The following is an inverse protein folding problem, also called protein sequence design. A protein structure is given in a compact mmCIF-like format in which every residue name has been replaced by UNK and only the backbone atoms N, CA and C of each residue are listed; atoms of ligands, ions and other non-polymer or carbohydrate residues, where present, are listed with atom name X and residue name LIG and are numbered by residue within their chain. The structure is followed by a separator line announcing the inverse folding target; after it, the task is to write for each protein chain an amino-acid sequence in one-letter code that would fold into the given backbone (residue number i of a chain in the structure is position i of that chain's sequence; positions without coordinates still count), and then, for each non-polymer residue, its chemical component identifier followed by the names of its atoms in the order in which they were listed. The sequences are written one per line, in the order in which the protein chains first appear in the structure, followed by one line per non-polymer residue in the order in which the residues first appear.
data_IF_610246727394
#
_entry.id   IF_610246727394
#
_cell.length_a   1.000
_cell.length_b   1.000
_cell.length_c   1.000
_cell.angle_alpha   90.00
_cell.angle_beta   90.00
_cell.angle_gamma   90.00
#
_symmetry.space_group_name_H-M   'P 1'
#
loop_
_entity.id
_entity.type
_entity.pdbx_description
1 polymer ?
#
# COMPACT_ATOMS: atom_id res chain seq x y z
N UNK A 1 14.58 6.09 10.88
CA UNK A 1 14.73 6.02 9.36
C UNK A 1 14.03 6.49 8.58
N UNK A 2 14.52 6.18 7.14
CA UNK A 2 13.09 6.82 5.96
C UNK A 2 13.03 6.13 5.15
N UNK A 3 11.87 5.70 5.06
CA UNK A 3 11.27 4.96 3.42
C UNK A 3 10.44 5.82 2.48
N UNK A 4 10.56 5.89 1.43
CA UNK A 4 9.58 5.99 0.51
C UNK A 4 8.48 5.06 -0.08
N UNK A 5 6.94 5.57 -0.38
CA UNK A 5 6.51 5.11 -1.30
C UNK A 5 5.71 6.56 -2.30
N UNK A 6 4.26 5.66 -2.69
CA UNK A 6 4.04 6.68 -3.90
C UNK A 6 2.18 5.92 -3.65
N UNK A 7 1.29 7.61 -4.54
CA UNK A 7 0.41 6.99 -4.93
C UNK A 7 0.08 7.20 -6.43
N UNK A 8 -1.05 6.11 -6.85
CA UNK A 8 -1.18 6.46 -8.38
C UNK A 8 -2.18 7.85 -8.63
N UNK A 9 -2.82 8.27 -9.37
CA UNK A 9 -3.13 9.31 -9.98
C UNK A 9 -4.36 9.00 -9.46
N UNK A 10 -5.82 9.55 -9.23
CA UNK A 10 -6.88 9.62 -9.04
C UNK A 10 -7.91 10.39 -10.62
N UNK A 11 -8.66 9.72 -11.01
CA UNK A 11 -9.29 10.49 -12.08
C UNK A 11 -10.40 10.36 -12.83
N UNK A 12 -10.96 11.10 -13.15
CA UNK A 12 -12.56 11.42 -13.59
C UNK A 12 -12.70 10.45 -14.25
N UNK A 13 -14.17 9.46 -13.66
CA UNK A 13 -15.17 7.96 -14.37
C UNK A 13 -14.60 8.41 -15.36
N UNK A 14 -15.99 9.66 -15.78
CA UNK A 14 -16.28 9.88 -17.18
C UNK A 14 -15.34 9.74 -18.35
N UNK A 15 -14.00 10.43 -18.06
CA UNK A 15 -12.95 10.46 -18.51
C UNK A 15 -12.65 8.76 -19.45
N UNK A 16 -12.79 7.85 -19.17
CA UNK A 16 -12.36 6.89 -19.41
C UNK A 16 -13.41 5.69 -20.20
N UNK A 17 -12.77 5.35 -21.02
CA UNK A 17 -13.45 4.39 -22.12
C UNK A 17 -13.38 2.91 -21.59
N UNK A 18 -14.82 2.67 -20.66
CA UNK A 18 -14.76 1.70 -20.09
C UNK A 18 -14.72 0.19 -21.19
N UNK A 19 -15.39 0.52 -22.29
CA UNK A 19 -15.71 -0.75 -23.12
C UNK A 19 -13.89 -1.36 -23.78
N UNK A 20 -13.23 -0.89 -23.57
CA UNK A 20 -11.97 -0.88 -23.93
C UNK A 20 -11.20 -1.95 -22.84
N UNK A 21 -11.06 -1.54 -21.52
CA UNK A 21 -10.66 -2.21 -20.39
C UNK A 21 -11.56 -3.70 -20.43
N UNK A 22 -11.15 -4.60 -19.47
CA UNK A 22 -11.06 -5.95 -18.92
C UNK A 22 -12.23 -5.52 -17.80
N UNK A 23 -13.45 -6.17 -17.94
CA UNK A 23 -14.54 -5.98 -16.46
C UNK A 23 -13.67 -6.67 -15.76
N UNK A 24 -13.77 -6.63 -14.48
CA UNK A 24 -13.55 -7.23 -13.15
C UNK A 24 -14.95 -7.33 -12.02
N UNK A 25 -16.00 -8.27 -12.55
CA UNK A 25 -17.33 -8.53 -11.71
C UNK A 25 -17.40 -8.31 -10.00
N UNK A 26 -16.03 -9.01 -9.98
CA UNK A 26 -16.15 -9.64 -8.64
C UNK A 26 -16.19 -10.86 -8.87
N UNK A 27 -16.68 -11.86 -7.02
CA UNK A 27 -17.59 -13.02 -6.99
C UNK A 27 -19.34 -12.76 -6.98
N UNK A 28 -19.30 -13.83 -7.89
CA UNK A 28 -20.79 -14.36 -7.53
C UNK A 28 -21.66 -13.95 -6.23
N UNK A 29 -23.07 -13.48 -5.89
CA UNK A 29 -23.01 -12.91 -5.00
C UNK A 29 -23.29 -14.35 -4.25
N UNK A 30 -23.79 -15.62 -4.43
CA UNK A 30 -23.73 -16.60 -3.91
C UNK A 30 -21.96 -17.69 -3.56
N UNK A 31 -21.03 -16.94 -3.45
CA UNK A 31 -19.84 -17.63 -3.30
C UNK A 31 -18.77 -15.98 -2.39
N UNK A 32 -19.74 -15.09 -1.86
CA UNK A 32 -19.38 -14.02 -1.41
C UNK A 32 -19.08 -14.70 0.17
N UNK A 33 -18.08 -13.98 0.75
CA UNK A 33 -17.74 -14.59 2.20
C UNK A 33 -17.37 -13.07 3.07
N UNK A 34 -18.00 -12.83 3.65
CA UNK A 34 -18.25 -11.77 4.63
C UNK A 34 -17.12 -11.41 5.09
N UNK A 35 -16.32 -10.14 5.41
CA UNK A 35 -14.87 -10.23 5.81
C UNK A 35 -14.97 -9.77 7.72
N UNK A 36 -16.12 -9.91 8.08
CA UNK A 36 -16.67 -9.72 9.98
C UNK A 36 -17.33 -11.72 9.75
N UNK A 37 -16.89 -12.02 10.72
CA UNK A 37 -17.42 -13.53 11.05
C UNK A 37 -18.99 -12.65 11.85
N UNK A 38 -19.35 -11.74 12.21
CA UNK A 38 -20.61 -11.27 12.66
C UNK A 38 -21.86 -10.35 12.10
N UNK A 39 -21.01 -10.90 10.33
CA UNK A 39 -22.07 -10.42 9.27
C UNK A 39 -22.97 -11.27 9.32
N UNK A 40 -24.11 -11.64 9.14
CA UNK A 40 -25.69 -12.07 9.36
C UNK A 40 -26.36 -11.87 8.06
N UNK A 41 -26.44 -10.83 7.05
CA UNK A 41 -27.45 -10.15 5.82
C UNK A 41 -26.13 -10.15 4.74
N UNK A 42 -27.31 -10.47 3.51
CA UNK A 42 -26.78 -11.24 2.70
C UNK A 42 -25.66 -10.23 1.66
N UNK A 43 -25.03 -10.82 1.02
CA UNK A 43 -23.72 -9.34 0.56
C UNK A 43 -24.17 -9.39 -0.71
N UNK A 44 -24.00 -8.59 -1.77
CA UNK A 44 -24.14 -8.36 -2.96
C UNK A 44 -22.80 -7.51 -3.41
N UNK A 45 -22.65 -7.72 -4.74
CA UNK A 45 -21.65 -6.37 -5.44
C UNK A 45 -22.21 -5.41 -5.44
N UNK A 46 -21.64 -4.08 -4.93
CA UNK A 46 -22.16 -3.14 -5.75
C UNK A 46 -21.42 -2.09 -7.00
N UNK A 47 -20.49 -2.16 -6.59
CA UNK A 47 -19.26 -1.99 -8.04
C UNK A 47 -18.49 -2.70 -8.87
N UNK A 48 -17.77 -2.46 -10.21
CA UNK A 48 -17.19 -3.17 -10.88
C UNK A 48 -15.69 -2.59 -11.02
N UNK A 49 -14.95 -3.05 -10.81
CA UNK A 49 -13.35 -2.93 -11.07
C UNK A 49 -12.88 -3.40 -12.70
N UNK A 50 -12.46 -2.62 -13.39
CA UNK A 50 -11.37 -3.05 -14.48
C UNK A 50 -10.00 -3.04 -14.59
N UNK A 51 -9.48 -3.52 -15.15
CA UNK A 51 -8.07 -3.87 -16.11
C UNK A 51 -7.62 -3.12 -17.15
N UNK A 52 -6.70 -2.23 -17.18
CA UNK A 52 -5.94 -1.05 -18.34
C UNK A 52 -4.70 -1.83 -18.03
N UNK A 53 -3.88 -1.66 -19.30
CA UNK A 53 -2.46 -2.54 -19.56
C UNK A 53 -2.06 -1.39 -19.61
N UNK A 54 -0.11 -1.22 -19.54
CA UNK A 54 0.82 -0.04 -19.93
C UNK A 54 0.91 -1.02 -21.65
N UNK A 55 1.74 -0.56 -22.11
CA UNK A 55 1.97 -0.57 -23.27
C UNK A 55 3.20 0.02 -23.96
N UNK A 56 3.81 -0.56 -25.07
CA UNK A 56 5.26 -0.26 -25.13
C UNK A 56 5.94 1.65 -25.44
N UNK A 57 4.73 2.12 -25.94
CA UNK A 57 4.49 3.67 -25.74
C UNK A 57 4.49 4.40 -24.47
N UNK A 58 3.76 3.51 -23.97
CA UNK A 58 3.79 3.85 -22.59
C UNK A 58 4.95 3.87 -21.50
N UNK A 59 5.81 2.70 -21.87
CA UNK A 59 7.35 2.24 -21.51
C UNK A 59 7.84 3.15 -21.73
N UNK A 60 7.88 3.54 -23.35
CA UNK A 60 8.95 4.40 -23.53
C UNK A 60 8.78 6.09 -23.11
N UNK A 61 7.71 6.44 -22.84
CA UNK A 61 7.23 7.54 -22.27
C UNK A 61 7.92 7.34 -20.78
N UNK A 62 8.02 6.88 -20.25
CA UNK A 62 8.26 7.06 -18.55
C UNK A 62 9.80 6.94 -19.07
N UNK A 63 10.48 5.84 -19.33
CA UNK A 63 11.96 5.71 -20.00
C UNK A 63 12.52 7.18 -20.15
N UNK A 64 11.86 7.53 -21.28
CA UNK A 64 12.55 9.06 -21.32
C UNK A 64 12.85 10.11 -20.70
N UNK A 65 11.92 10.29 -19.64
CA UNK A 65 11.88 11.00 -18.36
C UNK A 65 12.39 10.58 -16.95
N UNK A 66 12.36 9.41 -17.25
CA UNK A 66 12.95 8.56 -16.08
C UNK A 66 13.69 9.19 -14.51
N UNK A 67 14.84 10.31 -15.65
CA UNK A 67 15.69 11.32 -14.48
C UNK A 67 14.80 12.73 -14.41
N UNK A 68 13.58 12.54 -14.45
CA UNK A 68 12.71 13.99 -13.66
C UNK A 68 11.83 12.85 -12.74
N UNK A 69 11.72 11.68 -12.51
CA UNK A 69 11.33 10.82 -11.32
C UNK A 69 11.95 11.59 -9.76
N UNK A 70 11.81 12.23 -9.13
CA UNK A 70 12.11 12.12 -7.78
C UNK A 70 13.00 11.12 -7.41
N UNK A 71 12.05 9.77 -7.31
CA UNK A 71 12.87 8.51 -7.05
C UNK A 71 13.72 8.17 -8.15
N UNK A 72 14.19 8.65 -9.18
CA UNK A 72 15.55 8.25 -9.92
C UNK A 72 15.80 9.36 -9.85
N UNK A 73 15.96 10.55 -9.53
CA UNK A 73 16.73 11.95 -9.89
C UNK A 73 17.39 12.36 -8.65
N UNK A 74 17.72 10.75 -7.65
CA UNK A 74 17.96 11.39 -6.07
C UNK A 74 17.85 12.15 -5.21
N UNK A 75 16.61 12.89 -5.82
CA UNK A 75 15.99 13.41 -4.54
C UNK A 75 15.35 13.22 -3.60
N UNK A 76 14.94 11.52 -3.83
CA UNK A 76 14.27 10.97 -2.58
C UNK A 76 15.33 9.55 -2.31
N UNK A 77 15.91 9.68 -0.85
CA UNK A 77 16.72 8.56 -0.79
C UNK A 77 16.39 7.66 -0.15
N UNK A 78 14.99 7.41 0.58
CA UNK A 78 14.63 6.64 0.92
C UNK A 78 14.38 5.02 0.28
N UNK A 79 13.97 3.77 1.33
CA UNK A 79 13.72 2.61 1.00
C UNK A 79 12.50 2.35 0.40
N UNK A 80 12.61 2.11 -0.48
CA UNK A 80 10.82 1.92 -1.02
C UNK A 80 10.35 0.63 -0.63
N UNK A 81 8.99 0.10 -0.75
CA UNK A 81 8.42 -0.87 -0.39
C UNK A 81 8.92 -2.16 -1.37
N UNK A 82 8.87 -3.50 -0.86
CA UNK A 82 9.13 -4.27 -1.09
C UNK A 82 8.20 -4.77 -2.68
N UNK A 83 6.51 -4.64 -1.82
CA UNK A 83 5.56 -5.24 -2.43
C UNK A 83 4.66 -4.34 -3.26
N UNK A 84 4.87 -3.07 -3.39
CA UNK A 84 4.46 -1.77 -4.09
C UNK A 84 5.42 -1.08 -4.93
N UNK A 85 6.05 -1.76 -5.98
CA UNK A 85 6.83 -0.76 -6.83
C UNK A 85 6.42 0.03 -7.30
N UNK A 86 6.90 1.31 -7.72
CA UNK A 86 6.26 2.58 -8.87
C UNK A 86 6.28 1.37 -10.07
N UNK A 87 5.26 2.43 -11.04
CA UNK A 87 5.38 2.50 -12.70
C UNK A 87 6.62 1.97 -13.24
N UNK A 88 7.15 3.11 -12.54
CA UNK A 88 9.09 4.01 -13.12
C UNK A 88 9.87 2.38 -12.71
N UNK A 89 9.40 1.79 -11.48
CA UNK A 89 10.06 0.43 -10.65
C UNK A 89 9.72 -0.36 -11.31
N UNK A 90 8.62 -0.79 -12.26
CA UNK A 90 8.27 -1.91 -12.54
C UNK A 90 8.38 -2.14 -14.52
N UNK A 91 8.67 -0.69 -15.19
CA UNK A 91 9.16 -0.63 -15.95
C UNK A 91 10.60 -0.78 -16.23
N UNK A 92 11.17 -0.17 -15.62
CA UNK A 92 12.90 -0.68 -15.34
C UNK A 92 13.21 -2.38 -14.79
N UNK A 93 12.37 -2.24 -14.05
CA UNK A 93 13.15 -4.05 -13.47
C UNK A 93 12.23 -5.25 -13.94
N UNK A 94 11.56 -4.45 -14.77
CA UNK A 94 10.95 -5.71 -15.66
C UNK A 94 10.82 -5.26 -16.76
N UNK A 95 12.03 -4.61 -17.51
CA UNK A 95 12.27 -4.24 -19.12
C UNK A 95 11.81 -5.28 -20.00
N UNK A 96 11.52 -6.57 -20.07
CA UNK A 96 11.32 -7.72 -20.65
C UNK A 96 9.79 -8.18 -20.97
N UNK A 97 9.13 -7.62 -20.33
CA UNK A 97 7.83 -7.34 -20.19
C UNK A 97 7.01 -6.13 -21.16
N UNK A 98 5.98 -6.57 -22.49
CA UNK A 98 5.32 -5.75 -23.11
C UNK A 98 4.48 -4.84 -22.60
N UNK A 99 3.93 -5.22 -21.10
CA UNK A 99 2.18 -4.48 -20.31
C UNK A 99 2.51 -4.86 -18.94
N UNK A 100 2.44 -3.88 -18.03
CA UNK A 100 2.06 -3.92 -16.78
C UNK A 100 0.15 -3.92 -16.40
N UNK A 101 0.01 -4.25 -15.51
CA UNK A 101 -1.63 -4.07 -14.94
C UNK A 101 -2.14 -2.99 -14.50
N UNK A 102 -3.00 -2.45 -14.76
CA UNK A 102 -3.36 -1.18 -13.90
C UNK A 102 -5.16 -1.69 -13.28
N UNK A 103 -4.98 -1.54 -11.98
CA UNK A 103 -6.47 -1.94 -11.70
C UNK A 103 -7.31 -0.68 -12.00
N UNK A 104 -8.58 -0.36 -12.43
CA UNK A 104 -9.10 1.24 -12.25
C UNK A 104 -10.41 0.59 -11.22
N UNK A 105 -10.21 1.05 -9.82
CA UNK A 105 -10.70 0.95 -8.55
C UNK A 105 -11.72 2.11 -8.69
N UNK A 106 -12.92 1.81 -8.11
CA UNK A 106 -13.87 3.30 -7.79
C UNK A 106 -13.63 3.25 -6.34
N UNK A 107 -13.37 4.75 -5.92
CA UNK A 107 -13.02 5.42 -4.77
C UNK A 107 -13.96 5.78 -3.48
N UNK A 108 -15.25 4.72 -4.19
CA UNK A 108 -16.60 4.94 -3.15
C UNK A 108 -17.54 4.58 -4.34
N UNK A 109 -19.11 4.00 -3.34
CA UNK A 109 -20.36 3.80 -4.09
C UNK A 109 -20.35 5.25 -4.93
N UNK A 110 -20.55 5.94 -4.19
CA UNK A 110 -21.23 7.57 -4.76
C UNK A 110 -20.52 8.60 -4.95
N UNK A 111 -19.17 8.08 -5.83
CA UNK A 111 -17.96 9.27 -6.38
C UNK A 111 -17.75 9.03 -7.98
N UNK A 112 -17.17 10.12 -7.90
CA UNK A 112 -16.82 10.04 -9.53
C UNK A 112 -15.27 9.48 -9.95
N UNK A 113 -14.37 9.85 -8.72
CA UNK A 113 -13.16 9.53 -8.43
C UNK A 113 -12.65 8.27 -8.84
N UNK A 114 -11.89 7.80 -9.57
CA UNK A 114 -11.63 6.45 -9.85
C UNK A 114 -9.68 6.56 -9.27
N UNK A 115 -9.63 5.40 -8.52
CA UNK A 115 -8.23 4.97 -8.61
C UNK A 115 -7.57 3.77 -9.29
N UNK A 116 -6.43 4.66 -9.80
CA UNK A 116 -5.10 3.41 -10.68
C UNK A 116 -4.08 2.80 -9.83
N UNK A 117 -4.48 2.04 -9.20
CA UNK A 117 -3.87 1.33 -8.33
C UNK A 117 -3.06 0.53 -9.21
N UNK A 118 -1.82 0.34 -9.47
CA UNK A 118 -0.50 0.13 -9.47
C UNK A 118 0.23 0.91 -10.69
N UNK A 119 -0.03 1.98 -11.12
CA UNK A 119 0.30 3.05 -11.37
C UNK A 119 0.81 4.10 -10.42
N UNK A 120 1.32 3.75 -9.62
CA UNK A 120 1.88 4.91 -8.28
C UNK A 120 3.29 5.35 -9.40
N UNK A 121 3.17 6.50 -9.27
CA UNK A 121 4.54 7.35 -9.90
C UNK A 121 4.97 8.79 -9.02
N UNK A 122 6.11 8.94 -9.63
CA UNK A 122 6.67 10.49 -8.82
C UNK A 122 7.43 11.16 -10.30
N UNK A 123 7.19 11.05 -11.44
CA UNK A 123 7.06 11.78 -12.50
C UNK A 123 5.98 12.89 -12.38
N UNK A 124 6.69 13.95 -12.80
CA UNK A 124 6.27 15.45 -13.14
C UNK A 124 4.83 14.98 -13.60
N UNK A 125 3.76 16.21 -13.66
CA UNK A 125 2.38 16.38 -14.26
C UNK A 125 2.11 15.88 -15.70
N UNK A 126 2.83 16.92 -16.56
CA UNK A 126 2.98 16.48 -18.25
C UNK A 126 3.63 15.32 -18.50
N UNK A 127 4.15 14.38 -17.73
CA UNK A 127 4.64 13.51 -18.25
C UNK A 127 3.58 12.12 -17.63
N UNK A 128 3.09 12.13 -16.53
CA UNK A 128 1.51 11.79 -15.92
C UNK A 128 0.79 11.62 -16.79
N UNK A 129 0.33 12.71 -17.47
CA UNK A 129 -0.87 13.13 -18.67
C UNK A 129 -0.28 12.38 -19.64
N UNK A 130 0.88 12.76 -20.48
CA UNK A 130 1.05 12.00 -21.66
C UNK A 130 1.36 10.28 -21.62
N UNK A 131 2.00 9.81 -20.29
CA UNK A 131 1.85 8.13 -20.37
C UNK A 131 0.54 7.89 -20.35
N UNK A 132 -0.22 8.36 -18.84
CA UNK A 132 -1.65 7.81 -18.95
C UNK A 132 -2.37 7.67 -20.30
N UNK A 133 -2.26 8.85 -21.11
CA UNK A 133 -3.49 8.68 -22.42
C UNK A 133 -2.48 7.97 -24.02
N UNK A 134 -1.31 7.56 -23.33
CA UNK A 134 -1.07 6.26 -24.51
C UNK A 134 -1.36 5.17 -23.95
N UNK A 135 -2.25 4.85 -22.81
CA UNK A 135 -2.67 3.73 -22.63
C UNK A 135 -4.38 4.10 -23.35
N UNK A 136 -4.57 2.27 -23.59
CA UNK A 136 -5.94 2.15 -24.65
C UNK A 136 -7.01 2.38 -23.35
N UNK A 137 -7.71 3.36 -23.70
CA UNK A 137 -9.24 3.18 -22.71
C UNK A 137 -9.12 4.51 -21.85
N UNK A 138 -7.99 5.61 -21.86
CA UNK A 138 -7.85 6.45 -20.77
C UNK A 138 -6.89 7.76 -22.36
N UNK A 139 -7.53 7.60 -22.84
CA UNK A 139 -7.23 8.61 -24.52
C UNK A 139 -7.44 10.01 -23.91
N UNK A 140 -8.83 9.90 -23.25
CA UNK A 140 -9.33 11.18 -22.84
C UNK A 140 -8.83 11.36 -21.44
N UNK A 141 -8.57 10.99 -20.71
CA UNK A 141 -8.46 10.68 -19.37
C UNK A 141 -7.98 12.27 -18.76
N UNK A 142 -8.78 12.29 -18.06
CA UNK A 142 -9.08 13.66 -16.66
C UNK A 142 -8.25 13.55 -15.44
N UNK A 143 -7.07 13.75 -15.27
CA UNK A 143 -6.51 13.68 -14.06
C UNK A 143 -7.33 14.83 -12.77
N UNK A 144 -7.69 14.12 -11.82
CA UNK A 144 -8.46 15.05 -10.70
C UNK A 144 -7.23 15.24 -9.68
N UNK A 145 -6.36 14.09 -9.50
CA UNK A 145 -5.40 14.29 -8.69
C UNK A 145 -4.14 13.78 -9.02
N UNK A 146 -2.86 14.06 -9.49
CA UNK A 146 -2.02 13.49 -9.76
C UNK A 146 -1.02 12.50 -9.13
N UNK A 147 -0.43 11.94 -9.30
CA UNK A 147 -0.07 10.60 -8.68
C UNK A 147 1.46 11.67 -7.84
N UNK A 148 1.91 11.08 -6.64
CA UNK A 148 2.84 11.55 -6.29
C UNK A 148 3.80 10.82 -5.50
N UNK A 149 5.02 10.76 -4.92
CA UNK A 149 5.93 9.99 -3.84
C UNK A 149 6.07 11.10 -3.13
N UNK A 150 5.57 9.52 -1.97
CA UNK A 150 5.49 10.24 -0.37
C UNK A 150 6.91 9.41 0.04
N UNK A 151 7.90 10.26 0.78
CA UNK A 151 9.11 10.34 2.03
C UNK A 151 8.70 10.36 3.23
N UNK A 152 9.01 9.46 4.43
CA UNK A 152 8.61 9.32 5.23
C UNK A 152 9.17 8.83 6.63
N UNK A 153 9.72 9.57 7.81
CA UNK A 153 10.25 9.03 8.76
C UNK A 153 9.85 8.03 9.79
N UNK A 154 10.67 6.77 9.92
CA UNK A 154 10.13 6.26 11.08
C UNK A 154 11.29 5.84 12.02
N UNK A 155 10.38 5.37 13.18
CA UNK A 155 11.57 5.10 14.60
C UNK A 155 11.96 3.33 14.59
N UNK A 156 13.65 3.77 15.01
CA UNK A 156 14.03 1.94 14.95
C UNK A 156 13.01 1.63 16.08
N UNK A 157 12.23 0.66 15.32
CA UNK A 157 11.60 -0.58 16.23
C UNK A 157 11.93 -1.40 17.52
N UNK A 158 13.40 -1.33 17.56
CA UNK A 158 13.84 -2.12 18.44
C UNK A 158 14.11 -0.80 19.89
N UNK A 159 13.62 0.14 19.45
CA UNK A 159 13.40 1.08 20.68
C UNK A 159 11.80 1.06 21.14
N UNK A 160 11.49 0.31 21.06
CA UNK A 160 10.07 0.00 21.39
C UNK A 160 9.71 -1.21 22.77
N UNK A 161 9.23 -1.56 23.57
CA UNK A 161 8.80 -2.61 23.98
C UNK A 161 7.81 -3.54 23.18
N UNK A 162 7.68 -4.95 23.93
CA UNK A 162 6.97 -5.68 23.04
C UNK A 162 5.76 -4.99 23.50
N UNK A 163 5.53 -4.28 23.89
CA UNK A 163 4.02 -3.61 24.45
C UNK A 163 3.76 -2.48 23.16
N UNK A 164 4.67 -2.17 22.58
CA UNK A 164 4.66 -1.24 21.68
C UNK A 164 4.73 0.19 22.70
N UNK A 165 5.20 0.48 23.72
CA UNK A 165 5.82 1.35 24.30
C UNK A 165 6.84 1.85 23.98
N UNK A 166 7.57 3.25 24.34
CA UNK A 166 8.43 3.48 24.16
C UNK A 166 9.64 3.07 25.11
N UNK A 167 10.71 2.22 24.80
CA UNK A 167 11.71 2.54 25.52
C UNK A 167 12.69 3.99 26.59
N UNK A 168 12.49 4.91 25.91
CA UNK A 168 12.69 6.59 25.98
C UNK A 168 11.83 6.92 26.49
N UNK A 169 10.19 7.13 26.00
CA UNK A 169 9.78 7.87 26.45
C UNK A 169 8.08 7.23 26.85
N UNK A 170 8.19 7.50 28.47
CA UNK A 170 7.02 6.46 28.98
C UNK A 170 5.47 7.12 28.92
N UNK A 171 4.47 6.10 28.27
CA UNK A 171 3.40 6.60 27.92
C UNK A 171 3.22 6.60 26.46
N UNK A 172 4.41 7.18 25.65
CA UNK A 172 4.66 7.05 24.20
C UNK A 172 4.56 5.84 23.69
N UNK A 173 3.51 5.79 22.49
CA UNK A 173 2.83 3.84 21.79
C UNK A 173 2.90 4.71 20.55
N UNK A 174 3.74 3.62 19.88
CA UNK A 174 4.25 3.77 18.56
C UNK A 174 3.08 2.47 17.38
N UNK A 175 2.68 2.82 16.75
CA UNK A 175 1.84 1.36 15.65
C UNK A 175 2.03 2.18 14.12
N UNK A 176 2.14 1.11 13.15
CA UNK A 176 1.64 1.38 11.78
C UNK A 176 2.82 1.61 10.73
N UNK A 177 2.90 2.57 10.17
CA UNK A 177 4.30 3.75 9.60
C UNK A 177 5.31 3.71 10.39
N UNK A 178 5.16 4.74 11.60
CA UNK A 178 5.61 4.98 12.27
C UNK A 178 6.68 4.26 13.53
N UNK A 179 6.17 2.49 12.82
CA UNK A 179 7.13 1.55 13.80
C UNK A 179 7.65 0.91 12.27
N UNK A 180 7.88 1.40 11.30
CA UNK A 180 8.32 0.86 9.90
C UNK A 180 7.83 -0.35 9.37
N UNK A 181 6.46 -0.39 9.36
CA UNK A 181 5.75 -1.24 8.61
C UNK A 181 4.88 -0.41 7.62
N UNK A 182 4.40 -1.48 6.44
CA UNK A 182 3.85 -0.82 4.88
C UNK A 182 2.47 -1.27 4.92
N UNK A 183 1.89 -2.16 5.46
CA UNK A 183 0.90 -2.78 5.53
C UNK A 183 -0.75 -1.80 6.25
N UNK A 184 -1.66 -1.69 5.61
CA UNK A 184 -3.05 -1.78 6.83
C UNK A 184 -3.01 -2.58 7.58
N UNK A 185 -2.97 -3.49 7.42
CA UNK A 185 -3.53 -5.20 8.57
C UNK A 185 -2.36 -4.48 9.76
N UNK A 186 -1.21 -4.53 9.24
CA UNK A 186 0.11 -4.31 10.21
C UNK A 186 -0.82 -2.84 11.13
N UNK A 187 -0.78 -2.11 10.45
CA UNK A 187 -0.86 -0.70 11.45
C UNK A 187 -2.29 -0.92 12.21
N UNK A 188 -3.33 -1.28 11.57
CA UNK A 188 -4.74 -1.68 12.71
C UNK A 188 -4.27 -2.99 13.46
N UNK A 189 -3.65 -3.55 13.16
CA UNK A 189 -3.04 -4.65 14.77
C UNK A 189 -1.89 -4.07 15.51
N UNK A 190 -0.73 -3.11 15.57
CA UNK A 190 -0.59 -2.19 15.59
C UNK A 190 -1.27 -1.70 17.18
N UNK A 191 -2.00 -0.68 16.19
CA UNK A 191 -3.14 0.43 16.80
C UNK A 191 -3.73 -0.33 17.54
N UNK A 192 -4.50 -1.22 18.02
CA UNK A 192 -5.30 -2.04 18.41
C UNK A 192 -4.02 -2.43 19.94
N UNK A 193 -3.12 -3.19 19.55
CA UNK A 193 -2.07 -3.51 21.06
C UNK A 193 -1.46 -2.23 21.60
N UNK A 194 -1.30 -1.05 20.95
CA UNK A 194 -0.45 -0.15 21.25
C UNK A 194 -1.69 0.98 22.16
N UNK A 195 -3.09 1.07 21.66
CA UNK A 195 -3.86 2.07 22.48
C UNK A 195 -4.61 0.65 23.44
N UNK A 196 -4.70 -0.96 23.73
CA UNK A 196 -5.25 -1.28 24.43
C UNK A 196 -3.95 -1.35 25.64
N UNK A 197 -2.59 -1.35 25.37
CA UNK A 197 -1.55 -1.09 26.61
C UNK A 197 -1.66 0.32 27.16
N UNK A 198 -1.46 1.36 26.16
CA UNK A 198 -1.85 2.78 27.00
C UNK A 198 -2.83 2.40 27.50
N UNK A 199 -3.86 2.27 27.28
CA UNK A 199 -4.86 2.34 28.25
C UNK A 199 -5.06 1.81 29.65
N UNK A 200 -4.88 0.41 29.86
CA UNK A 200 -4.17 -0.28 30.52
C UNK A 200 -2.84 0.86 31.53
N UNK A 201 -1.83 1.16 30.70
CA UNK A 201 -0.93 1.58 32.18
C UNK A 201 -1.62 2.66 32.07
N UNK A 202 -2.74 3.73 32.09
CA UNK A 202 -2.60 4.45 32.27
C UNK A 202 -4.24 4.37 33.65
N UNK A 203 -4.68 3.46 33.81
CA UNK A 203 -5.41 2.58 34.42
C UNK A 203 -4.80 1.65 35.62
N UNK A 204 -3.51 1.94 35.66
CA UNK A 204 -2.46 0.66 36.75
C UNK A 204 -2.75 -0.80 36.30
N UNK A 205 -3.08 -0.89 35.08
CA UNK A 205 -3.29 -2.99 35.12
C UNK A 205 -2.03 -3.18 34.35
N UNK A 206 -1.35 -4.31 34.21
CA UNK A 206 -0.80 -5.38 33.91
C UNK A 206 -0.92 -4.86 32.17
N UNK A 207 -0.06 -4.75 31.60
CA UNK A 207 0.12 -4.34 30.06
C UNK A 207 0.24 -6.05 28.82
N UNK A 208 -0.80 -6.05 28.07
CA UNK A 208 -0.49 -6.68 27.23
C UNK A 208 0.68 -7.55 26.57
N UNK A 209 1.32 -8.89 26.46
CA UNK A 209 2.57 -9.15 25.80
C UNK A 209 1.53 -10.23 25.20
N UNK A 210 1.73 -10.30 23.89
CA UNK A 210 1.38 -11.36 23.09
C UNK A 210 2.70 -12.11 22.70
N UNK A 211 3.35 -13.48 22.86
CA UNK A 211 3.97 -14.15 22.42
C UNK A 211 4.06 -14.68 21.35
N UNK A 212 5.06 -14.31 20.23
CA UNK A 212 5.56 -15.40 19.46
C UNK A 212 4.53 -15.85 18.44
N UNK A 213 4.20 -17.15 19.38
CA UNK A 213 3.56 -18.29 18.91
C UNK A 213 2.48 -17.98 18.43
N UNK A 214 1.82 -17.45 19.73
CA UNK A 214 0.30 -16.80 20.17
C UNK A 214 -0.30 -16.59 18.92
N UNK A 215 0.10 -15.81 18.09
CA UNK A 215 -0.84 -15.13 16.98
C UNK A 215 0.13 -14.43 16.17
N UNK A 216 -0.31 -14.25 14.85
CA UNK A 216 -0.13 -13.11 13.79
C UNK A 216 1.13 -11.74 14.29
N UNK A 217 -0.18 -10.95 15.47
CA UNK A 217 0.61 -9.46 15.91
C UNK A 217 1.28 -10.22 16.50
N UNK A 218 1.87 -11.20 17.56
CA UNK A 218 2.37 -11.38 18.29
C UNK A 218 4.19 -11.96 17.67
N UNK A 219 3.78 -12.40 16.40
CA UNK A 219 4.88 -12.75 15.31
C UNK A 219 5.45 -11.62 15.10
N UNK A 220 4.65 -10.42 14.36
CA UNK A 220 4.69 -9.05 13.82
C UNK A 220 5.09 -8.02 14.89
N UNK A 221 4.61 -8.27 16.10
CA UNK A 221 5.75 -7.52 17.44
C UNK A 221 7.12 -7.87 17.80
N UNK A 222 6.81 -9.19 17.52
CA UNK A 222 8.17 -9.78 18.13
C UNK A 222 9.38 -9.38 16.65
N UNK A 223 9.03 -9.79 15.98
CA UNK A 223 10.28 -8.95 14.70
C UNK A 223 10.43 -7.99 14.59
N UNK A 224 9.64 -6.92 14.89
CA UNK A 224 9.77 -5.33 15.14
C UNK A 224 10.76 -4.75 15.70
N UNK A 225 10.51 -5.50 17.34
CA UNK A 225 11.50 -5.11 18.37
C UNK A 225 12.49 -5.89 18.52
N UNK A 226 12.63 -6.81 17.72
CA UNK A 226 13.63 -7.78 18.10
C UNK A 226 14.43 -7.46 17.29
N UNK A 227 14.97 -8.05 15.90
CA UNK A 227 15.14 -7.55 14.57
C UNK A 227 15.17 -6.30 14.06
N UNK A 228 14.07 -5.61 14.07
CA UNK A 228 14.06 -4.22 13.18
C UNK A 228 13.76 -4.25 12.35
N UNK A 229 14.30 -3.27 11.13
CA UNK A 229 13.59 -3.33 9.91
C UNK A 229 14.50 -2.41 9.15
N UNK A 230 15.07 -3.50 7.89
CA UNK A 230 15.73 -2.84 7.26
C UNK A 230 15.01 -2.04 5.94
N UNK A 231 13.77 -2.71 5.34
CA UNK A 231 12.64 -2.24 4.89
C UNK A 231 11.57 -2.16 5.30
N UNK A 232 10.36 -1.52 4.53
CA UNK A 232 9.35 -1.54 5.33
C UNK A 232 8.82 -2.52 5.44
N UNK A 233 8.39 -3.35 6.75
CA UNK A 233 8.18 -4.13 7.25
C UNK A 233 6.62 -4.82 6.51
N UNK A 234 6.15 -6.55 6.13
CA UNK A 234 5.18 -6.50 5.54
C UNK A 234 4.89 -8.57 6.24
N UNK A 235 4.00 -7.96 7.05
CA UNK A 235 3.79 -9.65 7.29
C UNK A 235 3.59 -10.58 6.19
N UNK A 236 4.45 -11.23 5.74
CA UNK A 236 3.79 -12.46 4.61
C UNK A 236 3.98 -13.56 5.59
N UNK A 237 2.41 -14.28 5.50
CA UNK A 237 2.23 -15.33 6.50
C UNK A 237 2.95 -16.47 6.13
N UNK A 238 3.54 -17.13 4.90
CA UNK A 238 3.91 -17.88 4.31
C UNK A 238 5.56 -18.05 5.05
N UNK A 239 6.17 -16.93 4.95
CA UNK A 239 7.28 -17.06 5.17
C UNK A 239 8.38 -16.87 6.73
N UNK A 240 6.88 -16.16 7.56
CA UNK A 240 6.86 -15.50 8.73
C UNK A 240 6.49 -16.57 9.94
N UNK A 241 5.60 -17.58 9.40
CA UNK A 241 4.89 -18.49 10.08
C UNK A 241 6.57 -19.92 10.16
N UNK A 242 6.88 -20.30 8.35
CA UNK A 242 7.85 -21.35 8.80
C UNK A 242 9.06 -20.97 9.53
N UNK A 243 9.63 -20.10 9.74
CA UNK A 243 10.92 -19.59 10.37
C UNK A 243 10.74 -20.23 11.94
N UNK A 244 9.56 -20.99 12.25
CA UNK A 244 9.70 -21.78 13.84
C UNK A 244 9.49 -23.39 13.54
N UNK A 245 9.67 -23.95 12.44
CA UNK A 245 9.73 -25.35 12.10
C UNK A 245 11.25 -25.52 12.06
#
# INVERSE_FOLDING_TARGET
RRFKTGTPARVHRRSIDFSKLECQPGDPDSELQPFSFLTDAPMHNKVECWIAYTNPETHRIILDNIQRSPLYGGMIEGVGPRYCPSIEDKVVRFAGKDRHPIFVEPCGENTEEMYLQGASSSLPEDVQNAFYRSIKGFENIEIMRPAYAIEYDCVDPTSLEATLESKVVRGLYGAGQFNGTSGYEEAAAQGLLAGLNAARNALGESQLILPRQSSYLGTLVDDLVTKGVMDPYRTVSYTHLRAHE
#
